data_IF_273804645262
#
_entry.id   IF_273804645262
#
_cell.length_a   1.000
_cell.length_b   1.000
_cell.length_c   1.000
_cell.angle_alpha   90.00
_cell.angle_beta   90.00
_cell.angle_gamma   90.00
#
_symmetry.space_group_name_H-M   'P 1'
#
loop_
_entity.id
_entity.type
_entity.pdbx_description
1 polymer ?
#
# COMPACT_ATOMS: atom_id res chain seq x y z
N UNK A 1 -9.77 -20.30 -8.02
CA UNK A 1 -7.92 -20.20 -7.90
C UNK A 1 -8.14 -18.84 -6.77
N UNK A 2 -6.47 -18.90 -6.66
CA UNK A 2 -6.39 -17.52 -6.06
C UNK A 2 -4.86 -16.77 -6.71
N UNK A 3 -4.95 -15.51 -7.11
CA UNK A 3 -3.98 -14.78 -7.90
C UNK A 3 -3.36 -14.38 -6.90
N UNK A 4 -2.35 -13.92 -6.75
CA UNK A 4 -1.94 -12.97 -5.64
C UNK A 4 -0.45 -12.27 -6.14
N UNK A 5 -0.30 -10.93 -5.96
CA UNK A 5 0.60 -9.78 -6.49
C UNK A 5 1.33 -9.28 -4.93
N UNK A 6 2.44 -9.06 -5.16
CA UNK A 6 3.37 -8.20 -4.08
C UNK A 6 4.05 -7.46 -4.63
N UNK A 7 4.11 -5.64 -3.74
CA UNK A 7 4.19 -4.35 -4.45
C UNK A 7 5.02 -3.93 -3.08
N UNK A 8 5.84 -3.35 -2.80
CA UNK A 8 6.60 -2.64 -1.81
C UNK A 8 6.90 -0.70 -2.21
N UNK A 9 6.68 -0.39 -1.46
CA UNK A 9 6.62 1.09 -0.65
C UNK A 9 7.77 1.18 0.17
N UNK A 10 7.96 2.75 0.43
CA UNK A 10 8.58 3.00 1.47
C UNK A 10 7.86 4.27 2.00
N UNK A 11 7.37 4.40 3.55
CA UNK A 11 6.68 5.32 4.19
C UNK A 11 7.65 5.54 5.67
N UNK A 12 6.88 6.92 6.02
CA UNK A 12 7.07 6.99 8.08
C UNK A 12 5.94 7.03 8.31
N UNK A 13 5.98 6.34 9.57
CA UNK A 13 5.36 6.63 10.62
C UNK A 13 5.95 6.68 11.82
N UNK A 14 4.88 6.98 12.93
CA UNK A 14 4.79 7.04 14.58
C UNK A 14 3.81 6.13 14.93
N UNK A 15 4.10 5.21 16.42
CA UNK A 15 2.78 4.68 16.86
C UNK A 15 2.87 6.19 18.42
N UNK A 16 2.60 6.90 18.69
CA UNK A 16 2.35 7.83 19.84
C UNK A 16 2.62 7.27 21.26
N UNK A 17 1.81 6.58 21.32
CA UNK A 17 1.89 6.17 22.76
C UNK A 17 2.61 4.70 22.93
N UNK A 18 3.46 4.21 22.21
CA UNK A 18 4.20 3.29 22.13
C UNK A 18 5.28 3.67 23.52
N UNK A 19 5.86 2.31 23.80
CA UNK A 19 6.91 2.37 25.14
C UNK A 19 8.45 2.72 24.85
N UNK A 20 8.70 2.11 23.68
CA UNK A 20 10.05 2.28 22.66
C UNK A 20 10.03 2.95 21.71
N UNK A 21 11.06 2.39 20.95
CA UNK A 21 11.57 3.26 19.82
C UNK A 21 10.41 3.63 18.50
N UNK A 22 9.49 3.17 18.94
CA UNK A 22 8.42 3.38 17.35
C UNK A 22 7.42 4.38 17.43
N UNK A 23 7.58 5.30 19.17
CA UNK A 23 7.20 6.45 19.13
C UNK A 23 7.59 7.41 18.24
N UNK A 24 9.25 7.28 18.02
CA UNK A 24 9.81 8.25 17.41
C UNK A 24 9.47 8.50 16.28
N UNK A 25 9.42 9.43 15.14
CA UNK A 25 9.28 9.61 13.80
C UNK A 25 10.18 8.80 13.16
N UNK A 26 10.07 7.20 12.42
CA UNK A 26 10.74 6.60 11.56
C UNK A 26 10.17 6.20 10.41
N UNK A 27 10.50 5.07 9.49
CA UNK A 27 10.17 4.62 8.42
C UNK A 27 10.33 3.72 8.48
N UNK A 28 10.19 2.73 7.24
CA UNK A 28 10.22 1.51 6.91
C UNK A 28 9.94 1.03 5.57
N UNK A 29 10.14 0.00 5.18
CA UNK A 29 9.99 -0.69 4.02
C UNK A 29 8.35 -1.34 4.20
N UNK A 30 7.45 -1.03 3.63
CA UNK A 30 6.47 -1.62 3.35
C UNK A 30 5.91 -3.06 2.65
N UNK A 31 5.27 -4.14 2.49
CA UNK A 31 4.79 -5.14 1.64
C UNK A 31 3.45 -4.89 0.89
N UNK A 32 2.51 -4.79 0.14
CA UNK A 32 1.49 -5.01 -0.35
C UNK A 32 1.42 -6.18 -1.01
N UNK A 33 0.39 -7.38 -0.30
CA UNK A 33 0.26 -7.95 -0.96
C UNK A 33 -1.20 -8.17 -1.39
N UNK A 34 -1.65 -8.27 -2.52
CA UNK A 34 -3.16 -8.58 -3.32
C UNK A 34 -3.46 -9.74 -3.52
N UNK A 35 -4.09 -10.36 -2.85
CA UNK A 35 -5.10 -11.56 -3.32
C UNK A 35 -6.44 -11.64 -3.67
N UNK A 36 -6.91 -12.11 -5.41
CA UNK A 36 -7.70 -12.58 -5.46
C UNK A 36 -8.32 -13.85 -6.07
N UNK A 37 -9.68 -14.09 -5.17
CA UNK A 37 -9.90 -15.52 -5.74
C UNK A 37 -11.00 -15.29 -6.38
N UNK A 38 -11.32 -16.24 -7.75
CA UNK A 38 -12.75 -16.04 -8.43
C UNK A 38 -12.24 -16.97 -9.60
N UNK A 39 -13.48 -17.33 -10.92
CA UNK A 39 -13.27 -18.24 -11.60
C UNK A 39 -12.10 -17.95 -12.59
N UNK A 40 -11.36 -19.08 -12.89
CA UNK A 40 -10.27 -19.28 -14.00
C UNK A 40 -11.35 -18.04 -15.41
N UNK A 41 -10.39 -17.44 -15.71
CA UNK A 41 -10.73 -16.69 -17.17
C UNK A 41 -10.67 -17.92 -18.21
N UNK A 42 -11.64 -18.25 -18.75
CA UNK A 42 -11.29 -19.02 -19.85
C UNK A 42 -11.52 -18.36 -21.36
N UNK A 43 -10.69 -17.85 -22.12
CA UNK A 43 -11.24 -17.05 -23.25
C UNK A 43 -9.49 -17.35 -23.95
N UNK A 44 -9.33 -18.12 -24.66
CA UNK A 44 -7.69 -17.97 -25.54
C UNK A 44 -7.65 -16.74 -26.42
N UNK A 45 -6.54 -16.50 -26.37
CA UNK A 45 -5.90 -15.35 -26.70
C UNK A 45 -6.24 -14.12 -25.89
N UNK A 46 -6.65 -13.79 -24.97
CA UNK A 46 -6.82 -12.23 -23.99
C UNK A 46 -5.86 -13.11 -22.58
N UNK A 47 -5.10 -11.86 -22.79
CA UNK A 47 -3.93 -11.69 -21.93
C UNK A 47 -3.70 -12.57 -20.57
N UNK A 48 -5.21 -12.10 -19.76
CA UNK A 48 -5.69 -13.34 -18.97
C UNK A 48 -5.69 -14.42 -18.89
N UNK A 49 -6.29 -14.99 -19.90
CA UNK A 49 -6.68 -16.81 -20.11
C UNK A 49 -6.22 -17.43 -18.92
N UNK A 50 -6.58 -18.37 -18.47
CA UNK A 50 -5.81 -19.04 -17.16
C UNK A 50 -5.79 -18.39 -15.75
N UNK A 51 -6.15 -17.17 -15.67
CA UNK A 51 -6.08 -16.10 -14.37
C UNK A 51 -6.95 -16.36 -13.99
N UNK A 52 -7.55 -15.47 -12.92
CA UNK A 52 -8.67 -14.90 -12.57
C UNK A 52 -8.66 -13.71 -13.01
N UNK A 53 -7.32 -12.53 -13.06
CA UNK A 53 -7.04 -11.62 -13.35
C UNK A 53 -5.77 -11.03 -14.05
N UNK A 54 -5.80 -10.33 -14.98
CA UNK A 54 -4.55 -10.42 -15.36
C UNK A 54 -3.39 -9.75 -14.87
N UNK A 55 -2.25 -10.11 -14.04
CA UNK A 55 -0.95 -9.35 -13.08
C UNK A 55 -0.73 -8.39 -13.32
N UNK A 56 -0.80 -7.82 -14.78
CA UNK A 56 -0.22 -6.47 -15.18
C UNK A 56 -1.64 -5.43 -14.68
N UNK A 57 -2.97 -6.08 -14.86
CA UNK A 57 -3.76 -5.55 -14.12
C UNK A 57 -3.99 -5.03 -12.66
N UNK A 58 -3.74 -5.76 -11.66
CA UNK A 58 -3.45 -6.13 -10.18
C UNK A 58 -2.71 -4.93 -10.20
N UNK A 59 -1.51 -5.27 -10.87
CA UNK A 59 -0.38 -4.24 -9.91
C UNK A 59 -0.91 -2.82 -10.32
N UNK A 60 -1.66 -2.57 -11.77
CA UNK A 60 -1.67 -1.44 -12.24
C UNK A 60 -2.73 -0.39 -10.96
N UNK A 61 -3.83 -1.42 -10.62
CA UNK A 61 -5.04 -1.10 -9.68
C UNK A 61 -4.29 -0.72 -8.08
N UNK A 62 -3.18 -1.62 -7.76
CA UNK A 62 -3.08 -1.36 -6.86
C UNK A 62 -2.04 -0.20 -6.59
N UNK A 63 -1.03 -0.05 -7.36
CA UNK A 63 -0.08 1.31 -7.58
C UNK A 63 -0.90 2.41 -7.25
N UNK A 64 -1.97 2.22 -7.93
CA UNK A 64 -2.76 3.49 -8.18
C UNK A 64 -3.44 3.67 -7.41
N UNK A 65 -4.45 3.10 -6.41
CA UNK A 65 -4.73 3.21 -5.08
C UNK A 65 -4.13 3.13 -3.93
N UNK A 66 -3.33 2.68 -3.92
CA UNK A 66 -2.28 2.47 -2.84
C UNK A 66 -0.57 2.70 -2.95
N UNK A 67 -0.02 2.63 -3.56
CA UNK A 67 1.39 2.38 -3.62
C UNK A 67 1.84 3.89 -4.17
N UNK A 68 1.24 4.81 -4.93
CA UNK A 68 1.41 5.84 -5.55
C UNK A 68 1.03 7.01 -4.50
N UNK A 69 -0.15 6.56 -3.47
CA UNK A 69 -0.76 7.58 -2.53
C UNK A 69 0.59 7.53 -1.54
N UNK A 70 0.95 6.38 -1.16
CA UNK A 70 1.36 6.15 0.57
C UNK A 70 2.94 6.01 0.32
N UNK A 71 3.50 5.01 -1.04
CA UNK A 71 4.64 5.37 -1.23
C UNK A 71 5.50 6.85 -0.55
N UNK A 72 6.45 6.90 -0.21
CA UNK A 72 7.19 8.22 0.57
C UNK A 72 6.32 9.05 1.27
N UNK A 73 4.81 8.91 1.84
CA UNK A 73 4.19 9.37 2.87
C UNK A 73 4.51 9.30 4.00
N UNK A 74 3.87 9.81 4.73
CA UNK A 74 4.07 9.78 6.13
C UNK A 74 2.87 9.62 6.53
N UNK A 75 2.43 8.37 7.22
CA UNK A 75 1.30 7.68 7.66
C UNK A 75 0.83 7.95 9.00
N UNK A 76 0.01 8.77 8.99
CA UNK A 76 -0.31 9.45 10.60
C UNK A 76 -1.42 9.08 11.25
N UNK A 77 -1.92 8.31 12.73
CA UNK A 77 -2.78 8.33 12.96
C UNK A 77 -3.61 9.68 13.00
N UNK A 78 -4.97 9.10 12.98
CA UNK A 78 -5.96 10.40 13.18
C UNK A 78 -6.10 11.30 14.35
N UNK A 79 -5.50 10.95 15.11
CA UNK A 79 -5.43 11.54 16.90
C UNK A 79 -3.99 11.99 17.14
N UNK A 80 -3.00 11.55 15.91
CA UNK A 80 -1.58 12.53 16.60
C UNK A 80 -1.71 13.90 15.95
N UNK A 81 -2.93 14.66 16.75
CA UNK A 81 -2.68 15.78 15.96
C UNK A 81 -1.47 16.60 16.75
N UNK A 82 -0.25 16.62 17.13
CA UNK A 82 1.02 16.96 17.43
C UNK A 82 1.48 16.85 15.90
N UNK A 83 1.38 15.78 15.31
CA UNK A 83 2.59 15.34 13.94
C UNK A 83 1.49 15.82 12.94
N UNK A 84 -0.40 15.80 12.90
CA UNK A 84 -0.48 16.30 12.07
C UNK A 84 -0.66 18.40 11.89
N UNK A 85 -0.81 18.97 13.12
CA UNK A 85 -0.52 20.40 12.93
C UNK A 85 1.40 20.29 12.32
N UNK A 86 2.34 19.28 12.58
CA UNK A 86 3.26 19.80 12.09
C UNK A 86 3.67 19.52 10.75
N UNK A 87 2.68 18.44 10.56
CA UNK A 87 2.76 18.41 8.57
C UNK A 87 1.98 19.59 7.94
N UNK A 88 1.05 19.71 8.80
CA UNK A 88 -0.26 20.19 8.09
C UNK A 88 0.86 22.07 8.05
N UNK A 89 2.11 22.24 8.41
CA UNK A 89 2.79 23.32 8.63
C UNK A 89 3.68 23.48 7.65
N UNK A 90 4.13 22.26 7.17
CA UNK A 90 4.72 22.14 5.72
C UNK A 90 4.74 22.80 4.66
N UNK A 91 5.37 23.77 3.73
CA UNK A 91 4.72 24.15 2.45
C UNK A 91 5.13 22.88 1.34
N UNK A 92 3.96 22.57 0.63
CA UNK A 92 3.91 21.77 -0.61
C UNK A 92 2.62 20.35 -0.28
#
# INVERSE_FOLDING_TARGET
>A
MLGTRRLEFDAGHRIPDHKSQCRHLHGHRYALEVSLSGDIIQSPGDPANGMVMDFSDIKSLAHEHVVALWDHAFLVYSGDTAVLDFLNSLPG
#
